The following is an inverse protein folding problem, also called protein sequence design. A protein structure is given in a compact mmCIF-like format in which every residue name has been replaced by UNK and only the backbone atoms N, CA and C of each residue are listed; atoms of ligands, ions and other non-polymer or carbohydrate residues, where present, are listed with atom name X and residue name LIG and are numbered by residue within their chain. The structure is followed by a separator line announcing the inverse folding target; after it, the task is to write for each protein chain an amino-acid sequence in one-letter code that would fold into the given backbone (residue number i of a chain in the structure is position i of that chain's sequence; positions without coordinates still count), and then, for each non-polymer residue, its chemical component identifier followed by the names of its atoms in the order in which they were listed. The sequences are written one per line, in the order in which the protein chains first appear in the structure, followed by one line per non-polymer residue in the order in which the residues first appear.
data_IF_243429186121
#
_entry.id   IF_243429186121
#
_cell.length_a   1.000
_cell.length_b   1.000
_cell.length_c   1.000
_cell.angle_alpha   90.00
_cell.angle_beta   90.00
_cell.angle_gamma   90.00
#
_symmetry.space_group_name_H-M   'P 1'
#
loop_
_entity.id
_entity.type
_entity.pdbx_description
1 polymer ?
#
# COMPACT_ATOMS: atom_id res chain seq x y z
N UNK A 1 -7.04 3.62 -33.13
CA UNK A 1 -7.61 2.79 -31.76
C UNK A 1 -6.95 3.06 -30.70
N UNK A 2 -7.82 3.17 -29.72
CA UNK A 2 -7.07 4.04 -28.52
C UNK A 2 -6.21 2.61 -27.36
N UNK A 3 -5.23 3.83 -26.60
CA UNK A 3 -4.12 3.61 -26.31
C UNK A 3 -4.50 2.27 -25.23
N UNK A 4 -5.96 2.54 -24.30
CA UNK A 4 -6.37 2.15 -23.44
C UNK A 4 -6.80 0.05 -23.98
N UNK A 5 -7.70 0.34 -25.17
CA UNK A 5 -7.96 -0.83 -25.90
C UNK A 5 -6.80 -1.82 -26.08
N UNK A 6 -5.59 -1.45 -26.48
CA UNK A 6 -4.38 -2.43 -26.07
C UNK A 6 -3.91 -2.49 -25.29
N UNK A 7 -3.90 -1.73 -24.43
CA UNK A 7 -3.53 -2.56 -22.12
C UNK A 7 -4.51 -3.52 -21.90
N UNK A 8 -6.02 -3.19 -22.09
CA UNK A 8 -7.26 -3.92 -21.83
C UNK A 8 -6.83 -5.43 -22.71
N UNK A 9 -6.50 -5.27 -23.59
CA UNK A 9 -6.44 -6.62 -24.47
C UNK A 9 -5.04 -7.13 -23.63
N UNK A 10 -3.51 -6.58 -23.31
CA UNK A 10 -2.43 -7.17 -23.10
C UNK A 10 -2.69 -7.70 -21.45
N UNK A 11 -3.93 -6.73 -20.85
CA UNK A 11 -3.11 -6.72 -18.95
C UNK A 11 -4.91 -7.71 -18.63
N UNK A 12 -6.12 -7.92 -19.38
CA UNK A 12 -7.08 -8.34 -19.22
C UNK A 12 -7.03 -9.37 -18.40
N UNK A 13 -6.04 -10.72 -18.85
CA UNK A 13 -5.82 -12.06 -18.51
C UNK A 13 -5.14 -11.66 -17.33
N UNK A 14 -4.67 -10.71 -16.51
CA UNK A 14 -3.85 -10.79 -15.30
C UNK A 14 -4.76 -10.04 -14.06
N UNK A 15 -6.01 -9.73 -14.38
CA UNK A 15 -6.64 -9.37 -13.22
C UNK A 15 -6.79 -10.26 -12.10
N UNK A 16 -6.51 -9.73 -11.16
CA UNK A 16 -6.14 -10.22 -9.16
C UNK A 16 -8.16 -10.68 -9.20
N UNK A 17 -8.00 -11.85 -9.03
CA UNK A 17 -9.69 -12.17 -8.82
C UNK A 17 -9.66 -11.92 -7.47
N UNK A 18 -10.28 -10.89 -7.06
CA UNK A 18 -10.96 -10.33 -5.49
C UNK A 18 -9.60 -9.19 -4.90
N UNK A 19 -9.30 -9.23 -5.78
CA UNK A 19 -8.11 -7.47 -5.66
C UNK A 19 -8.53 -6.86 -4.38
N UNK A 20 -9.86 -6.21 -4.36
CA UNK A 20 -10.37 -5.60 -3.53
C UNK A 20 -10.82 -6.28 -2.04
N UNK A 21 -10.86 -7.45 -2.32
CA UNK A 21 -10.92 -8.01 -0.79
C UNK A 21 -9.51 -8.22 -0.24
N UNK A 22 -8.37 -8.54 -0.81
CA UNK A 22 -6.94 -8.44 -0.57
C UNK A 22 -6.42 -7.37 -0.12
N UNK A 23 -6.92 -6.07 -0.67
CA UNK A 23 -6.49 -4.66 -0.23
C UNK A 23 -7.07 -4.29 1.22
N UNK A 24 -8.43 -4.85 1.29
CA UNK A 24 -9.11 -4.56 2.64
C UNK A 24 -8.78 -5.46 4.13
N UNK A 25 -8.25 -7.28 3.35
CA UNK A 25 -7.75 -7.79 4.57
C UNK A 25 -6.29 -7.33 4.88
N UNK A 26 -5.95 -6.33 4.02
CA UNK A 26 -4.04 -5.77 4.33
C UNK A 26 -4.74 -4.31 5.51
N UNK A 27 -5.65 -3.70 4.84
CA UNK A 27 -5.92 -2.53 6.60
C UNK A 27 -6.75 -3.00 7.13
N UNK A 28 -7.52 -4.36 7.38
CA UNK A 28 -7.57 -4.94 8.29
C UNK A 28 -6.69 -5.09 9.70
N UNK A 29 -5.56 -5.73 8.83
CA UNK A 29 -4.03 -5.95 9.71
C UNK A 29 -3.66 -4.97 10.15
N UNK A 30 -3.65 -3.50 9.32
CA UNK A 30 -3.15 -2.46 9.83
C UNK A 30 -3.58 -1.50 10.80
N UNK A 31 -5.09 -1.60 10.83
CA UNK A 31 -5.71 -0.79 11.98
C UNK A 31 -5.65 -1.81 13.04
N UNK A 32 -5.50 -3.01 13.14
CA UNK A 32 -5.06 -3.87 14.15
C UNK A 32 -3.84 -3.60 14.70
N UNK A 33 -2.87 -3.45 13.83
CA UNK A 33 -1.26 -2.84 14.66
C UNK A 33 -1.71 -2.08 15.18
N UNK A 34 -2.39 -0.90 14.54
CA UNK A 34 -2.55 0.32 15.37
C UNK A 34 -2.60 0.24 17.23
N UNK A 35 -3.42 -0.48 17.22
CA UNK A 35 -4.20 -0.82 18.92
C UNK A 35 -3.39 -1.15 19.50
N UNK A 36 -2.43 -2.70 18.81
CA UNK A 36 -1.58 -3.44 19.56
C UNK A 36 -0.35 -2.93 20.01
N UNK A 37 0.24 -2.60 18.59
CA UNK A 37 1.79 -1.93 18.43
C UNK A 37 2.03 -0.80 17.88
N UNK A 38 1.46 0.68 18.60
CA UNK A 38 1.42 1.05 17.43
C UNK A 38 3.25 2.17 17.23
N UNK A 39 4.15 1.47 17.86
CA UNK A 39 5.91 1.90 17.09
C UNK A 39 6.14 0.67 16.17
N UNK A 40 5.27 0.19 15.91
CA UNK A 40 5.44 -0.94 14.61
C UNK A 40 5.03 -0.12 13.43
N UNK A 41 4.41 0.95 13.52
CA UNK A 41 3.70 1.61 11.90
C UNK A 41 5.06 2.55 11.84
N UNK A 42 5.73 3.06 12.58
CA UNK A 42 6.68 4.37 12.14
C UNK A 42 7.73 3.22 11.65
N UNK A 43 7.76 2.14 11.55
CA UNK A 43 8.89 1.77 10.67
C UNK A 43 8.19 0.85 9.31
N UNK A 44 6.68 1.50 9.37
CA UNK A 44 6.16 0.97 8.11
C UNK A 44 5.87 1.98 7.38
N UNK A 45 5.59 3.25 7.90
CA UNK A 45 5.54 4.02 7.31
C UNK A 45 6.55 4.97 6.10
N UNK A 46 6.07 5.72 5.14
CA UNK A 46 6.75 5.82 3.97
C UNK A 46 7.44 7.61 4.44
N UNK A 47 8.80 6.93 4.73
CA UNK A 47 9.72 7.90 5.18
C UNK A 47 10.80 7.91 4.46
N UNK A 48 11.13 8.76 3.22
CA UNK A 48 11.86 8.75 2.01
C UNK A 48 13.39 8.97 2.83
N UNK A 49 13.31 9.91 3.83
CA UNK A 49 14.58 10.18 4.52
C UNK A 49 15.25 8.88 4.89
N UNK A 50 14.57 7.94 5.27
CA UNK A 50 14.92 6.35 5.73
C UNK A 50 14.87 5.12 4.66
N UNK A 51 14.32 5.92 3.68
CA UNK A 51 14.63 4.75 1.98
C UNK A 51 16.02 5.02 1.62
N UNK A 52 16.23 6.25 1.43
CA UNK A 52 17.70 6.94 1.28
C UNK A 52 18.71 6.37 2.07
N UNK A 53 18.68 6.16 3.30
CA UNK A 53 19.57 5.15 4.54
C UNK A 53 19.54 3.67 4.35
N UNK A 54 18.93 3.23 3.22
CA UNK A 54 18.66 1.16 2.80
C UNK A 54 17.33 1.11 3.45
N UNK A 55 16.31 1.91 3.76
CA UNK A 55 15.33 1.01 4.52
C UNK A 55 14.03 0.54 3.49
N UNK A 56 14.22 0.26 1.92
CA UNK A 56 13.51 -0.30 0.98
C UNK A 56 12.46 -0.76 1.24
N UNK A 57 12.11 -1.85 2.41
CA UNK A 57 10.59 -2.11 2.28
C UNK A 57 9.59 -1.39 2.70
N UNK A 58 9.87 -0.18 3.08
CA UNK A 58 9.17 1.24 3.47
C UNK A 58 8.44 1.17 1.53
N UNK A 59 9.02 1.18 1.08
CA UNK A 59 8.30 1.86 -0.66
C UNK A 59 6.95 -0.20 -0.83
N UNK A 60 7.17 -1.04 -0.14
CA UNK A 60 5.92 -1.81 0.07
C UNK A 60 5.43 -2.50 1.21
N UNK A 61 6.27 -1.78 2.19
CA UNK A 61 5.43 -1.94 3.57
C UNK A 61 4.22 -0.76 3.77
N UNK A 62 4.10 0.40 3.37
CA UNK A 62 3.37 1.55 3.37
C UNK A 62 2.00 1.40 2.47
N UNK A 63 1.88 0.30 2.30
CA UNK A 63 0.41 -0.21 1.76
C UNK A 63 -0.60 -0.48 2.86
N UNK A 64 -0.04 -1.65 3.77
CA UNK A 64 -0.43 -1.95 5.34
C UNK A 64 -0.65 -0.34 5.81
N UNK A 65 -0.03 0.38 6.10
CA UNK A 65 -0.32 1.17 6.54
C UNK A 65 -2.24 2.17 6.64
N UNK A 66 -2.83 1.98 7.62
CA UNK A 66 -4.41 2.46 7.40
C UNK A 66 -4.16 3.74 6.82
N UNK A 67 -5.06 4.04 5.67
CA UNK A 67 -4.88 5.38 5.66
C UNK A 67 -5.75 6.33 6.83
N UNK A 68 -4.80 7.46 7.22
CA UNK A 68 -5.65 8.58 8.22
C UNK A 68 -6.18 9.02 7.44
N UNK A 69 -7.40 10.21 8.45
CA UNK A 69 -7.96 10.98 7.90
C UNK A 69 -7.31 12.35 7.36
N UNK A 70 -6.11 12.14 7.09
CA UNK A 70 -5.12 13.21 6.70
C UNK A 70 -4.56 13.11 5.15
N UNK A 71 -3.17 14.17 5.42
CA UNK A 71 -3.42 14.28 3.84
C UNK A 71 -2.20 13.02 3.29
N UNK A 72 -2.93 12.72 2.12
CA UNK A 72 -2.42 11.37 1.06
C UNK A 72 -1.13 11.48 0.93
N UNK A 73 0.45 12.27 0.96
CA UNK A 73 1.57 13.03 0.56
C UNK A 73 2.21 12.50 2.00
N UNK A 74 1.46 12.66 3.16
CA UNK A 74 2.55 12.53 4.27
C UNK A 74 2.33 11.47 5.38
N UNK A 75 2.04 10.18 4.98
CA UNK A 75 1.67 8.97 5.61
C UNK A 75 3.23 8.34 6.19
#
# INVERSE_FOLDING_TARGET
MRFIDKLERKFGKYGIRNLTLYIIACYVIGYLLVYLAPNVLTYLSLDVRMILRGQVWRLITWVIYPPSTGNFLWF
#
